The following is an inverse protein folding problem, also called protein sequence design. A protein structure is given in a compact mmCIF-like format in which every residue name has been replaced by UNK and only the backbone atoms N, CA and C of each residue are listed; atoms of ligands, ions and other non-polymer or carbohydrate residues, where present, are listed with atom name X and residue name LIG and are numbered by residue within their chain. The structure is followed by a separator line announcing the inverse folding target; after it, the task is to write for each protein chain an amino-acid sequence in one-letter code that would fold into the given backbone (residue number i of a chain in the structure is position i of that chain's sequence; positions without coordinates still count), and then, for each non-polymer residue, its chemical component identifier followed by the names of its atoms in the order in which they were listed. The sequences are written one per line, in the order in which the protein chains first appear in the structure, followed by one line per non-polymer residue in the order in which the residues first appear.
data_IF_438783860094
#
_entry.id   IF_438783860094
#
_cell.length_a   1.000
_cell.length_b   1.000
_cell.length_c   1.000
_cell.angle_alpha   90.00
_cell.angle_beta   90.00
_cell.angle_gamma   90.00
#
_symmetry.space_group_name_H-M   'P 1'
#
loop_
_entity.id
_entity.type
_entity.pdbx_description
1 polymer ?
#
# COMPACT_ATOMS: atom_id res chain seq x y z
N UNK A 1 -2.97 -11.25 6.64
CA UNK A 1 -3.23 -12.18 5.19
C UNK A 1 -3.04 -10.87 3.89
N UNK A 2 -3.34 -9.79 4.11
CA UNK A 2 -2.77 -8.80 2.93
C UNK A 2 -1.38 -9.20 2.67
N UNK A 3 -0.41 -8.77 3.22
CA UNK A 3 1.00 -8.99 2.90
C UNK A 3 1.31 -10.33 2.14
N UNK A 4 1.11 -11.60 2.10
CA UNK A 4 1.23 -12.99 1.86
C UNK A 4 0.82 -12.87 0.39
N UNK A 5 -1.13 -12.18 0.28
CA UNK A 5 -1.41 -11.91 -0.88
C UNK A 5 -0.29 -11.23 -2.05
N UNK A 6 0.17 -9.85 -1.58
CA UNK A 6 0.57 -8.92 -1.86
C UNK A 6 1.85 -9.60 -2.63
N UNK A 7 2.87 -10.79 -1.84
CA UNK A 7 3.61 -11.38 -2.45
C UNK A 7 3.33 -12.61 -3.35
N UNK A 8 2.44 -13.17 -3.49
CA UNK A 8 1.87 -14.04 -4.42
C UNK A 8 1.52 -13.55 -5.43
N UNK A 9 1.26 -12.32 -5.53
CA UNK A 9 0.79 -11.11 -6.58
C UNK A 9 1.78 -10.47 -7.32
N UNK A 10 2.91 -10.70 -6.59
CA UNK A 10 4.40 -9.43 -6.94
C UNK A 10 4.50 -8.41 -6.69
N UNK A 11 3.26 -7.99 -5.93
CA UNK A 11 3.05 -6.71 -5.64
C UNK A 11 4.15 -5.91 -4.89
N UNK A 12 4.42 -6.75 -4.41
CA UNK A 12 5.78 -6.17 -3.00
C UNK A 12 6.69 -7.61 -3.29
N UNK A 13 7.92 -7.62 -2.67
CA UNK A 13 9.77 -8.80 -2.59
C UNK A 13 9.86 -8.73 -1.29
N UNK A 14 10.45 -9.67 -0.25
CA UNK A 14 10.77 -9.58 0.47
C UNK A 14 12.34 -9.38 0.23
N UNK A 15 12.97 -8.28 0.88
CA UNK A 15 14.37 -7.78 1.11
C UNK A 15 15.37 -8.18 1.64
N UNK A 16 16.25 -8.58 1.64
CA UNK A 16 17.52 -9.17 2.65
C UNK A 16 17.94 -7.88 3.31
N UNK A 17 17.47 -6.35 2.55
CA UNK A 17 18.09 -5.43 2.98
C UNK A 17 17.56 -4.79 4.47
N UNK A 18 18.31 -4.92 6.01
CA UNK A 18 18.07 -4.62 7.31
C UNK A 18 18.56 -3.62 7.57
N UNK A 19 17.96 -2.80 8.63
CA UNK A 19 18.82 -1.77 9.53
C UNK A 19 19.71 -2.44 9.96
N UNK A 20 20.99 -1.32 10.18
CA UNK A 20 22.07 -2.47 11.42
C UNK A 20 21.43 -2.94 12.65
N UNK A 21 21.80 -4.11 12.95
CA UNK A 21 21.55 -5.14 14.16
C UNK A 21 20.85 -4.14 14.75
N UNK A 22 21.98 -3.10 15.68
CA UNK A 22 21.41 -2.03 17.01
C UNK A 22 20.29 -2.09 17.03
N UNK A 23 19.05 -1.84 16.11
CA UNK A 23 17.85 -0.93 15.57
C UNK A 23 17.07 -2.39 14.75
N UNK A 24 17.77 -4.21 14.49
CA UNK A 24 17.28 -5.08 13.84
C UNK A 24 16.39 -6.01 14.63
N UNK A 25 15.51 -6.37 14.70
CA UNK A 25 14.66 -7.41 15.40
C UNK A 25 14.41 -8.50 14.50
N UNK A 26 15.12 -9.68 14.82
CA UNK A 26 15.54 -11.23 13.87
C UNK A 26 14.17 -11.44 13.74
N UNK A 27 12.92 -11.08 13.88
CA UNK A 27 11.79 -11.63 13.61
C UNK A 27 11.18 -11.03 12.80
N UNK A 28 11.11 -10.03 11.96
CA UNK A 28 11.08 -8.56 11.26
C UNK A 28 11.62 -9.12 9.69
N UNK A 29 10.45 -9.34 8.83
CA UNK A 29 10.83 -9.15 7.37
C UNK A 29 10.33 -8.23 6.93
N UNK A 30 11.47 -7.61 6.09
CA UNK A 30 11.17 -6.15 5.36
C UNK A 30 10.81 -6.75 4.25
N UNK A 31 9.92 -5.75 2.97
CA UNK A 31 9.51 -5.31 1.82
C UNK A 31 10.11 -4.53 1.31
N UNK A 32 9.87 -4.91 -0.18
CA UNK A 32 10.12 -3.46 -1.26
C UNK A 32 8.70 -3.45 -2.20
N UNK A 33 8.02 -2.39 -2.27
CA UNK A 33 7.19 -2.06 -3.76
C UNK A 33 8.34 -2.66 -5.00
N UNK A 34 6.94 -3.47 -5.63
CA UNK A 34 7.55 -3.84 -6.91
C UNK A 34 7.27 -2.62 -7.76
N UNK A 35 7.95 -2.48 -8.95
CA UNK A 35 7.41 -1.96 -10.06
C UNK A 35 5.67 -2.06 -10.55
N UNK A 36 5.37 -3.07 -10.52
CA UNK A 36 4.15 -3.39 -10.57
C UNK A 36 3.46 -3.36 -9.54
N UNK A 37 3.61 -3.23 -8.38
CA UNK A 37 3.18 -2.66 -7.48
C UNK A 37 2.55 -1.36 -7.46
N UNK A 38 3.91 -0.70 -7.73
CA UNK A 38 3.84 0.64 -7.78
C UNK A 38 2.39 1.14 -8.75
N UNK A 39 2.48 0.91 -9.74
CA UNK A 39 1.72 1.17 -11.10
C UNK A 39 0.34 0.53 -10.15
N UNK A 40 0.22 -0.82 -9.72
CA UNK A 40 -1.54 -0.61 -9.60
C UNK A 40 -1.68 -0.19 -8.17
N UNK A 41 -1.03 0.63 -6.83
CA UNK A 41 -0.81 1.31 -6.29
C UNK A 41 -1.44 2.76 -7.00
N UNK A 42 -0.77 3.27 -7.94
CA UNK A 42 -1.17 4.56 -8.52
C UNK A 42 -2.86 4.08 -9.01
N UNK A 43 -3.05 3.13 -9.91
CA UNK A 43 -4.06 2.72 -10.26
C UNK A 43 -5.66 2.68 -9.32
N UNK A 44 -4.84 2.39 -8.29
CA UNK A 44 -6.18 2.51 -6.71
C UNK A 44 -6.07 3.33 -6.05
N UNK A 45 -4.94 4.09 -6.13
CA UNK A 45 -5.26 5.64 -5.48
C UNK A 45 -6.20 6.76 -6.54
N UNK A 46 -5.97 6.07 -8.05
CA UNK A 46 -6.80 7.43 -8.70
C UNK A 46 -8.32 6.47 -8.60
N UNK A 47 -8.21 5.18 -8.61
CA UNK A 47 -9.78 4.70 -8.36
C UNK A 47 -10.63 5.11 -7.00
N UNK A 48 -9.72 5.51 -5.65
CA UNK A 48 -10.30 5.69 -4.33
C UNK A 48 -10.56 7.14 -4.90
N UNK A 49 -9.77 7.99 -5.53
CA UNK A 49 -9.98 9.74 -5.58
C UNK A 49 -11.28 10.28 -6.36
N UNK A 50 -11.70 9.27 -7.42
CA UNK A 50 -12.99 9.14 -8.27
C UNK A 50 -14.34 8.87 -7.41
N UNK A 51 -14.06 7.57 -6.46
CA UNK A 51 -15.11 7.25 -5.79
C UNK A 51 -15.52 8.35 -4.70
N UNK A 52 -14.29 8.89 -3.74
CA UNK A 52 -14.55 10.28 -2.97
C UNK A 52 -15.01 11.48 -4.07
N UNK A 53 -14.46 11.67 -5.33
CA UNK A 53 -15.34 12.42 -6.02
C UNK A 53 -16.98 12.33 -6.26
N UNK A 54 -17.33 11.22 -6.54
CA UNK A 54 -18.96 10.79 -6.42
C UNK A 54 -19.32 11.10 -5.27
N UNK A 55 -18.78 10.83 -4.02
CA UNK A 55 -19.38 10.92 -2.88
C UNK A 55 -19.28 12.69 -2.73
N UNK A 56 -18.89 13.42 -3.04
CA UNK A 56 -18.88 14.64 -2.67
C UNK A 56 -19.90 15.33 -3.50
N UNK A 57 -20.24 14.85 -4.63
CA UNK A 57 -21.14 15.09 -5.78
C UNK A 57 -22.73 14.97 -5.20
N UNK A 58 -23.00 13.90 -4.34
CA UNK A 58 -23.93 13.54 -4.01
C UNK A 58 -24.03 13.96 -2.46
N UNK A 59 -23.08 14.85 -1.64
CA UNK A 59 -23.58 15.14 -0.52
C UNK A 59 -23.08 14.13 0.56
N UNK A 60 -22.32 13.45 0.23
CA UNK A 60 -22.11 11.67 0.91
C UNK A 60 -20.78 12.11 2.08
N UNK A 61 -20.00 12.87 1.72
CA UNK A 61 -18.96 13.62 2.72
C UNK A 61 -19.04 14.54 3.54
N UNK A 62 -19.21 13.98 4.98
CA UNK A 62 -19.13 14.71 6.35
C UNK A 62 -18.40 16.32 5.81
N UNK A 63 -18.91 17.52 6.01
CA UNK A 63 -18.35 18.76 6.17
C UNK A 63 -17.38 18.63 7.83
N UNK A 64 -16.22 18.95 7.05
CA UNK A 64 -15.69 18.90 8.14
C UNK A 64 -16.27 20.44 9.37
N UNK A 65 -16.16 19.87 10.19
CA UNK A 65 -16.55 20.70 11.50
C UNK A 65 -15.84 22.29 11.75
#
# INVERSE_FOLDING_TARGET
RSIQRMLEEGLIVETRDRPSPEDDDERRRYYRITSLGTAVAKAEAARLADLVRMARARGLVPRKA
#
